data_IF_015003508853
#
_entry.id   IF_015003508853
#
_cell.length_a   1.000
_cell.length_b   1.000
_cell.length_c   1.000
_cell.angle_alpha   90.00
_cell.angle_beta   90.00
_cell.angle_gamma   90.00
#
_symmetry.space_group_name_H-M   'P 1'
#
loop_
_entity.id
_entity.type
_entity.pdbx_description
1 polymer ?
#
# COMPACT_ATOMS: atom_id res chain seq x y z
N UNK A 1 17.91 4.37 1.54
CA UNK A 1 18.80 3.55 2.77
C UNK A 1 18.61 2.06 1.95
N UNK A 2 19.42 1.60 0.98
CA UNK A 2 19.04 0.55 0.49
C UNK A 2 21.18 -0.27 0.50
N UNK A 3 21.66 0.76 0.57
CA UNK A 3 23.27 0.32 0.67
C UNK A 3 23.54 -0.54 1.93
N UNK A 4 22.84 -0.22 3.34
CA UNK A 4 23.61 -1.03 4.36
C UNK A 4 22.78 -1.83 5.07
N UNK A 5 22.31 -2.58 4.46
CA UNK A 5 21.06 -3.71 4.89
C UNK A 5 21.67 -4.66 4.34
N UNK A 6 22.08 -5.59 5.29
CA UNK A 6 22.84 -6.57 5.41
C UNK A 6 21.70 -8.13 4.49
N UNK A 7 22.25 -9.44 4.11
CA UNK A 7 21.82 -10.43 3.22
C UNK A 7 20.45 -10.67 3.56
N UNK A 8 20.28 -10.94 5.46
CA UNK A 8 19.26 -11.45 5.81
C UNK A 8 18.18 -10.15 6.18
N UNK A 9 18.65 -8.94 6.11
CA UNK A 9 17.54 -7.92 6.05
C UNK A 9 16.95 -7.92 4.79
N UNK A 10 17.72 -8.01 3.74
CA UNK A 10 17.45 -7.91 2.00
C UNK A 10 16.23 -9.17 2.24
N UNK A 11 16.80 -10.25 2.79
CA UNK A 11 15.56 -11.45 2.78
C UNK A 11 14.07 -10.79 3.35
N UNK A 12 14.74 -10.23 4.94
CA UNK A 12 13.55 -10.21 5.32
C UNK A 12 12.43 -9.20 5.05
N UNK A 13 12.88 -8.26 3.96
CA UNK A 13 11.91 -6.97 3.16
C UNK A 13 11.63 -7.95 2.50
N UNK A 14 11.89 -8.79 1.27
CA UNK A 14 11.11 -9.26 0.57
C UNK A 14 10.15 -10.37 1.13
N UNK A 15 10.16 -10.92 1.96
CA UNK A 15 9.27 -11.89 2.62
C UNK A 15 7.97 -10.55 3.16
N UNK A 16 8.35 -9.59 3.99
CA UNK A 16 7.26 -8.44 4.20
C UNK A 16 6.55 -8.32 3.13
N UNK A 17 7.28 -7.81 1.65
CA UNK A 17 6.65 -7.52 0.60
C UNK A 17 5.84 -8.65 0.02
N UNK A 18 6.34 -10.02 0.14
CA UNK A 18 5.32 -11.14 0.26
C UNK A 18 4.15 -11.09 0.77
N UNK A 19 4.23 -10.78 2.19
CA UNK A 19 2.96 -10.74 2.76
C UNK A 19 1.87 -9.08 2.85
N UNK A 20 2.70 -8.51 2.66
CA UNK A 20 1.94 -7.30 1.73
C UNK A 20 1.24 -7.28 0.54
N UNK A 21 1.95 -7.65 -0.17
CA UNK A 21 1.23 -8.15 -1.77
C UNK A 21 0.19 -9.06 -1.62
N UNK A 22 0.31 -10.46 -0.55
CA UNK A 22 -1.21 -11.12 -0.65
C UNK A 22 -2.12 -10.16 -0.20
N UNK A 23 -1.30 -9.60 0.78
CA UNK A 23 -2.80 -8.85 1.94
C UNK A 23 -3.60 -7.93 0.75
N UNK A 24 -2.82 -7.22 -0.06
CA UNK A 24 -3.51 -6.30 -0.75
C UNK A 24 -3.93 -6.87 -1.88
N UNK A 25 -3.47 -7.68 -2.42
CA UNK A 25 -4.54 -8.25 -3.40
C UNK A 25 -5.56 -9.21 -3.41
N UNK A 26 -5.64 -9.85 -1.63
CA UNK A 26 -6.65 -10.64 -1.02
C UNK A 26 -7.70 -9.31 -1.22
N UNK A 27 -7.55 -8.02 -0.66
CA UNK A 27 -8.43 -6.91 -0.30
C UNK A 27 -8.96 -6.37 -1.64
N UNK A 28 -8.24 -6.04 -2.98
CA UNK A 28 -8.66 -5.97 -4.25
C UNK A 28 -9.24 -6.95 -4.78
N UNK A 29 -9.13 -8.39 -4.83
CA UNK A 29 -10.08 -9.58 -4.82
C UNK A 29 -11.57 -9.41 -4.07
N UNK A 30 -11.84 -8.94 -3.32
CA UNK A 30 -13.13 -9.60 -1.95
C UNK A 30 -13.83 -8.08 -3.14
N UNK A 31 -13.25 -6.68 -3.50
CA UNK A 31 -14.18 -6.05 -4.35
C UNK A 31 -14.83 -6.87 -5.34
N UNK A 32 -13.92 -7.63 -6.06
CA UNK A 32 -14.50 -8.22 -6.89
C UNK A 32 -15.41 -9.68 -6.60
N UNK A 33 -15.14 -10.06 -5.75
CA UNK A 33 -16.35 -11.30 -5.09
C UNK A 33 -17.31 -10.28 -4.77
N UNK A 34 -17.55 -9.05 -3.82
CA UNK A 34 -18.75 -8.34 -3.86
C UNK A 34 -19.61 -7.85 -5.16
N UNK A 35 -18.56 -7.55 -6.21
CA UNK A 35 -19.57 -7.27 -7.65
C UNK A 35 -20.37 -8.66 -8.01
N UNK A 36 -19.67 -9.40 -8.00
CA UNK A 36 -20.27 -10.66 -7.86
C UNK A 36 -21.51 -11.32 -7.27
N UNK A 37 -21.39 -10.95 -5.78
CA UNK A 37 -22.70 -11.08 -4.99
C UNK A 37 -23.29 -10.45 -5.34
N UNK A 38 -23.42 -9.17 -5.74
CA UNK A 38 -24.25 -7.77 -6.16
C UNK A 38 -24.87 -7.78 -7.43
N UNK A 39 -24.35 -8.75 -8.12
CA UNK A 39 -25.12 -9.58 -9.32
C UNK A 39 -25.82 -10.77 -9.42
N UNK A 40 -25.15 -11.29 -8.11
CA UNK A 40 -26.30 -12.62 -8.13
C UNK A 40 -27.61 -12.31 -7.68
N UNK A 41 -27.80 -11.09 -6.52
CA UNK A 41 -28.78 -10.11 -6.16
C UNK A 41 -29.54 -9.35 -7.31
N UNK A 42 -29.01 -9.30 -8.25
CA UNK A 42 -29.57 -8.57 -9.21
C UNK A 42 -29.36 -7.16 -9.63
N UNK A 43 -28.53 -6.55 -8.30
CA UNK A 43 -28.64 -5.17 -8.37
C UNK A 43 -27.30 -4.88 -9.54
N UNK A 44 -26.53 -5.77 -10.05
CA UNK A 44 -25.48 -5.73 -11.10
C UNK A 44 -25.48 -6.46 -12.12
N UNK A 45 -25.85 -5.80 -13.57
CA UNK A 45 -25.31 -7.00 -15.07
C UNK A 45 -24.02 -7.99 -14.80
N UNK A 46 -23.83 -8.93 -15.78
CA UNK A 46 -22.51 -9.11 -15.82
C UNK A 46 -21.64 -8.55 -16.74
N UNK A 47 -22.48 -7.80 -17.61
CA UNK A 47 -21.34 -6.76 -18.13
C UNK A 47 -20.46 -5.75 -17.13
N UNK A 48 -21.62 -5.33 -15.58
CA UNK A 48 -20.48 -4.37 -15.06
C UNK A 48 -19.85 -5.42 -14.30
N UNK A 49 -20.01 -6.47 -13.80
CA UNK A 49 -18.95 -7.24 -12.91
C UNK A 49 -17.95 -7.56 -14.09
N UNK A 50 -18.13 -7.84 -15.51
CA UNK A 50 -17.28 -7.80 -16.73
C UNK A 50 -16.13 -6.77 -16.66
N UNK A 51 -16.93 -5.34 -16.25
CA UNK A 51 -16.19 -4.02 -16.46
C UNK A 51 -15.17 -4.52 -15.25
N UNK A 52 -15.72 -4.55 -13.77
CA UNK A 52 -15.02 -4.38 -12.75
C UNK A 52 -13.94 -5.22 -12.50
N UNK A 53 -13.62 -6.81 -13.45
CA UNK A 53 -12.99 -7.31 -13.57
C UNK A 53 -11.39 -6.95 -14.51
N UNK A 54 -11.97 -6.53 -15.47
CA UNK A 54 -11.48 -5.56 -16.58
C UNK A 54 -10.37 -4.27 -15.79
N UNK A 55 -11.32 -3.80 -15.08
CA UNK A 55 -10.63 -2.64 -14.27
C UNK A 55 -9.23 -3.56 -13.22
N UNK A 56 -9.82 -4.24 -12.27
CA UNK A 56 -8.85 -4.71 -11.68
C UNK A 56 -7.61 -5.04 -12.42
N UNK A 57 -7.57 -5.87 -13.39
CA UNK A 57 -6.83 -6.65 -14.48
C UNK A 57 -5.59 -5.15 -15.18
N UNK A 58 -6.16 -3.88 -15.31
CA UNK A 58 -5.74 -2.90 -15.75
C UNK A 58 -4.91 -2.39 -14.63
N UNK A 59 -5.65 -1.76 -14.12
CA UNK A 59 -5.62 -1.34 -12.81
C UNK A 59 -4.74 -2.07 -11.73
N UNK A 60 -5.36 -1.80 -10.99
CA UNK A 60 -4.89 -2.30 -9.20
C UNK A 60 -3.90 -3.91 -9.32
N UNK A 61 -4.04 -5.25 -10.26
CA UNK A 61 -3.28 -6.25 -10.68
C UNK A 61 -1.75 -5.52 -11.22
N UNK A 62 -2.07 -4.38 -11.86
CA UNK A 62 -1.41 -4.22 -12.39
C UNK A 62 0.12 -3.42 -11.55
N UNK A 63 -0.11 -2.46 -10.54
CA UNK A 63 0.18 -1.31 -10.06
C UNK A 63 0.70 -2.60 -8.17
N UNK A 64 0.14 -3.36 -8.32
CA UNK A 64 0.85 -4.19 -7.05
C UNK A 64 1.88 -4.83 -7.22
N UNK A 65 1.30 -5.27 -9.19
CA UNK A 65 2.82 -6.10 -9.34
C UNK A 65 4.05 -5.46 -9.55
N UNK A 66 4.02 -4.05 -10.40
CA UNK A 66 4.85 -3.11 -9.86
C UNK A 66 5.24 -2.68 -8.42
N UNK A 67 4.41 -2.43 -7.52
CA UNK A 67 4.99 -2.56 -5.64
C UNK A 67 6.47 -3.04 -4.99
N UNK A 68 5.55 -4.55 -5.82
CA UNK A 68 6.18 -5.75 -5.19
C UNK A 68 7.07 -6.37 -6.30
N UNK A 69 6.68 -6.92 -7.18
CA UNK A 69 7.40 -7.77 -7.69
C UNK A 69 8.88 -7.30 -8.52
N UNK A 70 9.11 -5.64 -8.86
CA UNK A 70 10.29 -5.33 -8.90
C UNK A 70 11.35 -5.05 -8.12
N UNK A 71 12.37 -4.35 -8.40
CA UNK A 71 13.77 -4.33 -8.04
C UNK A 71 13.45 -3.46 -6.88
N UNK A 72 12.72 -2.98 -6.21
CA UNK A 72 12.72 -2.09 -5.05
C UNK A 72 11.98 -2.59 -3.93
N UNK A 73 11.66 -3.33 -3.38
CA UNK A 73 10.68 -4.38 -2.41
C UNK A 73 10.95 -3.26 -1.18
N UNK A 74 11.70 -2.59 -0.77
CA UNK A 74 12.02 -1.87 0.57
C UNK A 74 10.39 -0.42 0.05
N UNK A 75 10.21 -0.24 -0.80
CA UNK A 75 9.28 1.21 -0.92
C UNK A 75 7.87 0.66 -0.61
N UNK A 76 7.58 -1.06 -1.22
CA UNK A 76 6.52 -1.47 -0.88
C UNK A 76 5.87 -1.93 0.31
N UNK A 77 7.05 -2.39 0.78
CA UNK A 77 7.08 -2.62 2.78
C UNK A 77 6.83 -1.30 3.56
N UNK A 78 7.96 0.23 2.99
CA UNK A 78 7.26 0.88 3.66
C UNK A 78 6.10 1.54 3.13
N UNK A 79 5.73 1.55 2.31
CA UNK A 79 4.04 1.89 1.78
C UNK A 79 2.92 1.27 2.78
N UNK A 80 2.79 0.38 2.71
CA UNK A 80 2.22 -1.57 3.02
C UNK A 80 2.05 -0.95 4.66
N UNK A 81 3.13 -0.54 5.79
CA UNK A 81 3.25 0.02 7.13
C UNK A 81 2.29 0.93 6.54
N UNK A 82 2.78 2.28 6.14
CA UNK A 82 2.00 3.77 6.29
C UNK A 82 0.62 3.08 5.90
N UNK A 83 0.34 2.32 4.95
CA UNK A 83 -1.30 2.14 4.34
C UNK A 83 -1.88 1.07 5.84
N UNK A 84 -0.89 0.56 6.88
CA UNK A 84 -1.75 -0.39 7.79
C UNK A 84 -2.06 -1.91 7.31
N UNK A 85 -1.59 -2.12 5.86
CA UNK A 85 -1.47 -3.43 5.38
C UNK A 85 -0.49 -4.33 6.05
N UNK A 86 0.47 -3.79 6.55
CA UNK A 86 1.75 -4.11 8.06
C UNK A 86 1.61 -3.53 9.10
N UNK A 87 1.78 -4.26 9.80
CA UNK A 87 1.88 -3.32 11.17
C UNK A 87 2.93 -3.86 12.17
N UNK A 88 3.19 -3.28 13.13
CA UNK A 88 4.51 -4.04 13.96
C UNK A 88 4.58 -5.17 14.55
N UNK A 89 3.13 -5.88 14.58
CA UNK A 89 3.32 -7.57 14.90
C UNK A 89 3.98 -8.51 13.31
N UNK A 90 3.78 -7.45 12.25
CA UNK A 90 4.49 -8.28 11.09
C UNK A 90 5.98 -7.77 11.20
N UNK A 91 6.38 -6.76 12.02
CA UNK A 91 8.11 -6.83 12.36
C UNK A 91 8.54 -7.42 13.76
N UNK A 92 7.84 -8.19 14.16
CA UNK A 92 8.58 -8.54 15.15
C UNK A 92 9.78 -9.12 15.20
N UNK A 93 10.14 -9.61 13.71
CA UNK A 93 11.28 -10.87 14.05
C UNK A 93 12.41 -10.15 12.17
N UNK A 94 11.75 -8.37 12.67
CA UNK A 94 12.76 -7.68 11.70
C UNK A 94 13.65 -7.19 12.67
N UNK A 95 15.01 -7.12 12.09
CA UNK A 95 16.33 -6.07 12.75
C UNK A 95 15.40 -4.65 12.82
N UNK A 96 16.32 -4.64 14.13
CA UNK A 96 16.24 -3.18 14.55
C UNK A 96 16.40 -1.94 13.48
N UNK A 97 17.64 -2.39 12.48
CA UNK A 97 17.83 -1.64 10.84
C UNK A 97 16.23 -1.54 10.30
N UNK A 98 15.90 -2.56 10.19
CA UNK A 98 14.45 -2.59 9.19
C UNK A 98 13.39 -2.00 9.85
N UNK A 99 13.21 -1.87 11.08
CA UNK A 99 12.16 -1.36 11.98
C UNK A 99 11.94 -0.21 12.11
N UNK A 100 13.95 0.53 11.90
CA UNK A 100 13.78 1.80 12.35
C UNK A 100 13.76 2.39 11.20
N UNK A 101 13.67 2.00 10.17
CA UNK A 101 13.82 2.27 8.77
C UNK A 101 12.66 2.56 8.01
N UNK A 102 11.59 1.44 8.35
CA UNK A 102 10.38 1.73 7.74
C UNK A 102 9.37 2.84 8.65
N UNK A 103 9.64 3.23 10.11
CA UNK A 103 8.95 3.75 11.01
C UNK A 103 9.66 5.46 10.61
N UNK A 104 10.84 5.49 10.41
CA UNK A 104 11.47 6.90 9.84
C UNK A 104 10.91 6.68 8.59
N UNK A 105 10.86 6.02 7.88
CA UNK A 105 10.00 6.40 6.70
C UNK A 105 8.39 7.33 6.94
N UNK A 106 7.78 5.91 7.70
CA UNK A 106 6.34 6.62 7.82
C UNK A 106 6.47 7.97 8.53
N UNK A 107 7.48 8.10 9.57
CA UNK A 107 7.19 9.74 10.00
C UNK A 107 7.67 11.13 9.45
N UNK A 108 8.29 10.35 8.17
CA UNK A 108 9.06 11.27 7.50
C UNK A 108 7.67 11.80 6.66
N UNK A 109 7.04 10.18 5.77
CA UNK A 109 5.58 11.20 5.21
C UNK A 109 4.86 11.69 5.99
N UNK A 110 4.53 11.07 7.25
CA UNK A 110 3.38 11.76 8.25
C UNK A 110 3.53 13.37 8.15
N UNK A 111 5.06 13.66 8.18
CA UNK A 111 5.85 15.47 8.68
C UNK A 111 5.41 15.88 7.33
N UNK A 112 5.44 15.36 5.80
CA UNK A 112 5.05 15.64 4.77
C UNK A 112 3.42 16.25 4.47
N UNK A 113 2.77 15.47 5.03
CA UNK A 113 1.01 15.37 4.87
C UNK A 113 0.96 16.82 6.09
N UNK A 114 1.03 16.73 7.02
CA UNK A 114 0.62 17.97 7.97
C UNK A 114 1.63 19.24 7.50
N UNK A 115 2.82 19.03 6.83
CA UNK A 115 3.46 20.85 6.12
C UNK A 115 2.55 21.22 4.41
N UNK A 116 1.80 20.13 4.02
CA UNK A 116 1.16 20.25 2.96
C UNK A 116 -0.03 20.75 3.31
N UNK A 117 -1.02 20.01 4.32
CA UNK A 117 -1.85 20.31 4.96
C UNK A 117 -1.91 21.66 5.56
N UNK A 118 -0.88 22.66 6.54
CA UNK A 118 -0.81 23.70 6.69
C UNK A 118 -1.13 24.93 5.76
N UNK A 119 -0.31 24.46 4.73
CA UNK A 119 0.13 25.38 3.42
C UNK A 119 -1.43 25.66 2.41
N UNK A 120 -2.37 24.71 2.79
CA UNK A 120 -3.59 24.96 2.57
C UNK A 120 -4.87 25.54 3.46
N UNK A 121 -4.39 25.86 4.41
CA UNK A 121 -5.22 26.71 5.72
C UNK A 121 -4.96 28.02 5.75
N UNK A 122 -3.44 28.47 5.63
CA UNK A 122 -2.97 29.40 5.51
C UNK A 122 -3.03 30.32 4.11
N UNK A 123 -3.49 29.60 2.81
CA UNK A 123 -4.15 30.11 1.69
C UNK A 123 -5.12 30.48 1.39
N UNK A 124 -6.10 30.00 2.73
CA UNK A 124 -7.59 30.38 2.88
C UNK A 124 -7.56 31.42 3.71
N UNK A 125 -7.01 31.66 4.72
CA UNK A 125 -6.89 32.79 5.30
C UNK A 125 -6.50 34.43 4.72
N UNK A 126 -6.19 34.09 3.54
CA UNK A 126 -5.56 35.22 2.92
C UNK A 126 -6.21 35.59 2.16
N UNK A 127 -7.52 34.61 2.10
CA UNK A 127 -8.50 35.12 0.46
C UNK A 127 -9.61 36.23 1.41
N UNK A 128 -9.72 36.28 2.59
CA UNK A 128 -10.78 36.52 3.26
C UNK A 128 -10.01 37.87 3.82
N UNK A 129 -9.10 38.70 4.02
CA UNK A 129 -9.25 39.95 3.77
C UNK A 129 -9.16 41.07 3.12
#
# INVERSE_FOLDING_TARGET
MSGDLTKADKRKVRQLAGIAWERELRQELLKIAAAIEEMENGSLSPFEVNDSIHIFHEGASRDLYRHYADSHPWLGVCRAYCDRVLTDEDLVDASDEVRNGIREFAASLAKLDAEAGISDEEGRENLEK
#
